data_IF_700370482263
#
_entry.id   IF_700370482263
#
_cell.length_a   1.000
_cell.length_b   1.000
_cell.length_c   1.000
_cell.angle_alpha   90.00
_cell.angle_beta   90.00
_cell.angle_gamma   90.00
#
_symmetry.space_group_name_H-M   'P 1'
#
loop_
_entity.id
_entity.type
_entity.pdbx_description
1 polymer ?
#
# COMPACT_ATOMS: atom_id res chain seq x y z
N UNK A 1 45.76 -4.72 33.21
CA UNK A 1 44.25 -5.23 33.05
C UNK A 1 42.62 -4.26 33.36
N UNK A 2 43.02 -3.13 33.76
CA UNK A 2 42.13 -2.16 33.68
C UNK A 2 41.07 -1.54 32.30
N UNK A 3 41.97 -1.40 31.62
CA UNK A 3 42.01 -0.85 29.57
C UNK A 3 41.16 -1.36 29.19
N UNK A 4 41.38 -2.85 29.20
CA UNK A 4 40.63 -4.03 28.10
C UNK A 4 38.76 -3.82 28.56
N UNK A 5 38.73 -3.38 29.69
CA UNK A 5 36.84 -3.60 30.15
C UNK A 5 36.11 -2.28 29.53
N UNK A 6 36.84 -1.43 29.38
CA UNK A 6 36.67 -0.16 28.67
C UNK A 6 36.25 -0.09 27.01
N UNK A 7 37.42 -0.96 26.23
CA UNK A 7 36.73 -0.93 24.75
C UNK A 7 35.78 -2.32 24.24
N UNK A 8 35.75 -3.25 25.41
CA UNK A 8 34.54 -3.98 25.14
C UNK A 8 32.95 -3.48 26.05
N UNK A 9 33.08 -2.50 26.48
CA UNK A 9 31.81 -1.76 26.83
C UNK A 9 31.41 -0.98 25.82
N UNK A 10 32.42 0.01 25.32
CA UNK A 10 32.08 0.54 23.99
C UNK A 10 31.68 0.18 22.74
N UNK A 11 31.85 -0.98 22.46
CA UNK A 11 31.56 -2.18 21.15
C UNK A 11 29.87 -2.53 21.51
N UNK A 12 29.57 -2.49 22.29
CA UNK A 12 28.41 -3.22 22.82
C UNK A 12 27.26 -1.98 22.47
N UNK A 13 27.67 -1.16 22.60
CA UNK A 13 26.76 0.57 22.37
C UNK A 13 26.46 0.67 20.58
N UNK A 14 27.57 0.13 20.51
CA UNK A 14 27.34 0.48 18.57
C UNK A 14 26.59 -0.68 18.06
N UNK A 15 25.59 -1.72 18.43
CA UNK A 15 24.69 -2.88 18.03
C UNK A 15 23.50 -1.91 18.46
N UNK A 16 23.24 -1.05 18.78
CA UNK A 16 21.54 -1.04 19.16
C UNK A 16 21.33 0.47 17.72
N UNK A 17 21.86 0.70 16.62
CA UNK A 17 21.57 1.48 15.80
C UNK A 17 21.08 0.63 14.45
N UNK A 18 20.22 -0.51 14.90
CA UNK A 18 18.93 -1.10 14.40
C UNK A 18 18.06 0.30 13.49
N UNK A 19 18.38 0.75 12.55
CA UNK A 19 17.78 2.27 12.04
C UNK A 19 16.44 0.71 11.30
N UNK A 20 15.55 0.92 11.97
CA UNK A 20 13.83 0.85 11.77
C UNK A 20 13.87 2.22 11.10
N UNK A 21 14.01 1.63 9.41
CA UNK A 21 13.45 2.61 8.16
C UNK A 21 12.05 2.88 8.43
N UNK A 22 11.64 3.55 9.30
CA UNK A 22 10.06 3.94 9.61
C UNK A 22 9.19 4.13 8.31
N UNK A 23 8.53 3.48 7.47
CA UNK A 23 7.93 4.11 6.44
C UNK A 23 7.39 5.35 6.64
N UNK A 24 7.61 6.28 5.06
CA UNK A 24 7.10 7.73 4.94
C UNK A 24 5.91 7.34 4.69
N UNK A 25 4.98 7.37 5.41
CA UNK A 25 3.62 7.52 4.87
C UNK A 25 3.25 8.25 3.91
N UNK A 26 3.75 9.49 3.75
CA UNK A 26 3.45 10.93 2.91
C UNK A 26 3.68 10.15 1.58
N UNK A 27 4.42 9.14 1.16
CA UNK A 27 4.41 8.15 0.03
C UNK A 27 3.51 7.62 -0.70
N UNK A 28 2.77 7.65 0.13
CA UNK A 28 1.34 6.54 0.28
C UNK A 28 0.22 7.21 0.10
N UNK A 29 0.12 8.54 0.90
CA UNK A 29 -0.88 9.21 0.79
C UNK A 29 -1.44 10.37 -0.68
N UNK A 30 -2.27 10.20 -1.46
CA UNK A 30 -2.79 10.54 -2.75
C UNK A 30 -3.75 10.20 -3.39
N UNK A 31 -3.72 10.71 -4.66
CA UNK A 31 -4.89 10.35 -5.50
C UNK A 31 -3.97 9.47 -6.81
N UNK A 32 -4.99 8.21 -7.21
CA UNK A 32 -4.62 7.49 -8.25
C UNK A 32 -5.43 7.25 -8.74
N UNK A 33 -5.25 6.96 -10.39
CA UNK A 33 -5.96 6.72 -11.27
C UNK A 33 -5.72 5.43 -12.11
N UNK A 34 -6.59 4.38 -12.25
CA UNK A 34 -5.97 3.42 -13.31
C UNK A 34 -5.59 3.39 -14.52
N UNK A 35 -4.34 2.94 -14.11
CA UNK A 35 -3.73 3.12 -15.73
C UNK A 35 -3.61 2.22 -16.30
N UNK A 36 -3.21 0.56 -16.03
CA UNK A 36 -3.44 -0.65 -16.71
C UNK A 36 -4.34 -1.54 -16.32
N UNK A 37 -5.04 -2.43 -16.72
CA UNK A 37 -5.36 -3.52 -16.05
C UNK A 37 -5.11 -4.84 -16.83
N UNK A 38 -5.55 -5.94 -16.44
CA UNK A 38 -6.03 -7.40 -17.55
C UNK A 38 -7.16 -7.79 -16.68
N UNK A 39 -7.68 -7.96 -17.53
CA UNK A 39 -9.63 -8.55 -17.44
C UNK A 39 -9.05 -9.93 -17.02
N UNK A 40 -9.88 -10.79 -16.09
CA UNK A 40 -9.66 -12.11 -15.80
C UNK A 40 -11.31 -12.79 -16.23
N UNK A 41 -12.23 -12.35 -15.65
CA UNK A 41 -13.63 -12.79 -15.53
C UNK A 41 -14.26 -11.56 -16.06
N UNK A 42 -14.92 -12.00 -17.14
CA UNK A 42 -15.99 -10.59 -17.67
C UNK A 42 -17.54 -10.53 -17.11
N UNK A 43 -18.01 -11.71 -16.37
CA UNK A 43 -19.12 -12.22 -16.20
C UNK A 43 -19.11 -11.49 -14.49
N UNK A 44 -17.76 -11.64 -13.84
CA UNK A 44 -17.94 -10.78 -12.81
C UNK A 44 -18.34 -9.31 -12.31
N UNK A 45 -19.93 -8.95 -12.13
CA UNK A 45 -20.03 -7.75 -12.34
C UNK A 45 -19.67 -6.97 -10.36
N UNK A 46 -18.75 -6.09 -11.40
CA UNK A 46 -17.81 -4.88 -9.76
C UNK A 46 -17.81 -3.92 -10.64
N UNK A 47 -17.91 -3.11 -9.39
CA UNK A 47 -18.54 -1.42 -9.69
C UNK A 47 -17.17 -0.50 -10.43
N UNK A 48 -17.20 -0.02 -10.97
CA UNK A 48 -15.57 0.93 -11.65
C UNK A 48 -15.02 1.61 -11.44
N UNK A 49 -14.49 1.65 -10.13
CA UNK A 49 -14.33 3.01 -9.27
C UNK A 49 -12.74 3.43 -9.67
N UNK A 50 -12.86 3.95 -10.96
CA UNK A 50 -11.17 4.41 -11.55
C UNK A 50 -10.39 5.25 -10.47
N UNK A 51 -10.91 5.85 -9.82
CA UNK A 51 -9.97 6.96 -8.87
C UNK A 51 -10.44 5.95 -7.17
N UNK A 52 -8.92 5.99 -6.71
CA UNK A 52 -8.60 5.53 -5.28
C UNK A 52 -7.85 6.73 -4.17
N UNK A 53 -8.71 6.92 -3.74
CA UNK A 53 -8.02 8.27 -3.04
C UNK A 53 -7.63 7.88 -1.34
N UNK A 54 -6.16 8.09 -1.48
CA UNK A 54 -5.72 7.73 0.55
C UNK A 54 -5.25 8.76 0.89
N UNK A 55 -6.29 8.66 2.29
CA UNK A 55 -6.07 10.21 3.32
C UNK A 55 -5.04 9.33 4.41
N UNK A 56 -4.81 10.61 5.11
CA UNK A 56 -3.86 10.91 5.97
C UNK A 56 -4.29 10.47 7.34
N UNK A 57 -5.54 10.49 7.46
CA UNK A 57 -6.33 9.75 8.69
C UNK A 57 -6.37 8.40 8.69
N UNK A 58 -5.71 7.83 7.82
CA UNK A 58 -5.97 6.08 7.78
C UNK A 58 -7.44 5.98 6.81
N UNK A 59 -7.99 6.48 6.37
CA UNK A 59 -9.19 6.52 5.39
C UNK A 59 -8.72 5.98 4.21
N UNK A 60 -9.65 5.59 3.58
CA UNK A 60 -9.43 5.58 1.26
C UNK A 60 -10.74 5.52 1.22
N UNK A 61 -10.95 6.74 -0.38
CA UNK A 61 -12.20 6.60 -0.67
C UNK A 61 -11.99 5.76 -2.45
N UNK A 62 -13.09 4.76 -2.82
CA UNK A 62 -13.15 4.20 -4.38
C UNK A 62 -13.97 5.32 -4.88
N UNK A 63 -13.95 6.00 -5.89
CA UNK A 63 -14.74 6.73 -6.87
C UNK A 63 -14.57 6.70 -8.03
N UNK A 64 -16.27 6.28 -8.73
CA UNK A 64 -16.17 6.22 -10.00
C UNK A 64 -16.86 7.87 -10.26
N UNK A 65 -16.25 8.45 -10.90
CA UNK A 65 -16.88 9.84 -12.22
C UNK A 65 -18.41 9.63 -12.59
N UNK A 66 -19.24 8.57 -12.59
CA UNK A 66 -20.28 8.27 -13.23
C UNK A 66 -21.43 7.63 -12.12
N UNK A 67 -20.89 7.71 -10.77
CA UNK A 67 -22.04 7.52 -9.45
C UNK A 67 -21.57 8.24 -8.50
N UNK A 68 -22.57 8.58 -7.91
CA UNK A 68 -22.56 8.90 -6.67
C UNK A 68 -22.67 8.56 -5.21
N UNK A 69 -22.33 7.61 -5.44
CA UNK A 69 -21.78 6.30 -4.56
C UNK A 69 -20.13 5.95 -4.40
N UNK A 70 -19.26 6.15 -3.62
CA UNK A 70 -18.07 5.74 -3.21
C UNK A 70 -18.40 4.62 -2.31
N UNK A 71 -16.86 4.20 -2.43
CA UNK A 71 -16.82 2.83 -1.33
C UNK A 71 -16.19 3.16 -0.47
N UNK A 72 -16.16 3.40 0.65
CA UNK A 72 -15.19 3.80 1.62
C UNK A 72 -14.57 2.29 2.53
N UNK A 73 -13.28 2.77 3.19
CA UNK A 73 -12.27 2.37 4.02
C UNK A 73 -11.64 2.69 4.77
N UNK A 74 -10.76 1.63 5.56
CA UNK A 74 -9.66 1.69 6.11
C UNK A 74 -8.06 1.42 5.48
N UNK A 75 -7.18 1.99 5.86
CA UNK A 75 -5.90 1.48 5.19
C UNK A 75 -4.66 1.56 5.71
N UNK A 76 -3.81 0.45 5.84
CA UNK A 76 -2.41 0.51 6.66
C UNK A 76 -1.34 -0.25 6.12
N UNK A 77 0.10 0.41 6.36
CA UNK A 77 0.89 0.11 5.06
C UNK A 77 1.84 -0.74 6.53
N UNK A 78 2.56 -1.78 5.75
CA UNK A 78 3.81 -2.91 6.16
C UNK A 78 4.66 -2.69 5.18
N UNK A 79 6.10 -2.74 6.04
CA UNK A 79 7.31 -3.08 4.81
C UNK A 79 6.77 -4.25 3.99
N UNK A 80 7.15 -4.73 2.80
CA UNK A 80 7.88 -5.83 2.76
C UNK A 80 9.05 -6.19 3.16
N UNK A 81 9.49 -7.23 3.30
CA UNK A 81 10.37 -8.03 3.29
C UNK A 81 11.30 -7.86 2.40
N UNK A 82 11.05 -7.57 1.09
CA UNK A 82 12.43 -7.10 0.27
C UNK A 82 11.99 -5.63 -0.20
N UNK A 83 13.13 -4.69 0.24
CA UNK A 83 13.82 -3.73 0.61
C UNK A 83 13.09 -2.35 0.28
N UNK A 84 12.67 -2.26 -1.12
CA UNK A 84 12.00 -1.20 -1.27
C UNK A 84 10.25 -1.46 -1.79
N UNK A 85 9.86 -2.08 -1.22
CA UNK A 85 8.48 -2.45 -1.45
C UNK A 85 7.41 -2.05 -0.23
N UNK A 86 6.22 -1.51 0.07
CA UNK A 86 5.46 -0.98 0.64
C UNK A 86 4.16 -1.80 0.62
N UNK A 87 3.71 -2.38 1.58
CA UNK A 87 2.19 -3.07 1.31
C UNK A 87 1.49 -2.52 2.08
N UNK A 88 -0.10 -2.11 1.18
CA UNK A 88 -0.55 -1.12 2.04
C UNK A 88 -1.80 -2.69 1.88
N UNK A 89 -2.55 -2.78 3.33
CA UNK A 89 -3.73 -3.22 3.46
C UNK A 89 -4.95 -2.50 3.66
N UNK A 90 -5.69 -2.82 2.45
CA UNK A 90 -6.98 -2.07 2.31
C UNK A 90 -8.47 -2.64 3.38
N UNK A 91 -9.18 -2.45 4.50
CA UNK A 91 -10.11 -2.93 4.50
C UNK A 91 -11.16 -2.30 4.24
N UNK A 92 -12.44 -3.21 4.02
CA UNK A 92 -13.60 -2.30 3.35
C UNK A 92 -14.70 -3.19 3.13
N UNK A 93 -16.05 -3.10 3.64
CA UNK A 93 -17.06 -4.60 3.04
C UNK A 93 -16.89 -5.69 4.00
N UNK A 94 -16.00 -5.66 4.62
CA UNK A 94 -15.59 -7.03 5.80
C UNK A 94 -14.96 -7.51 4.76
N UNK A 95 -13.69 -7.17 3.98
CA UNK A 95 -12.97 -7.22 3.29
C UNK A 95 -11.44 -7.01 2.93
N UNK A 96 -10.55 -7.85 3.24
CA UNK A 96 -9.15 -6.97 3.14
C UNK A 96 -8.69 -7.46 1.57
N UNK A 97 -7.91 -6.15 1.37
CA UNK A 97 -6.94 -6.37 -0.01
C UNK A 97 -5.87 -6.06 0.31
N UNK A 98 -4.76 -6.14 -0.28
CA UNK A 98 -3.42 -6.37 -0.24
C UNK A 98 -3.18 -5.47 -1.72
N UNK A 99 -2.34 -4.39 -1.80
CA UNK A 99 -2.01 -3.55 -2.77
C UNK A 99 -0.22 -3.46 -2.46
N UNK A 100 0.35 -3.41 -3.28
CA UNK A 100 2.00 -3.27 -3.48
C UNK A 100 2.33 -1.88 -3.90
N UNK A 101 2.82 -1.07 -2.52
CA UNK A 101 2.93 0.57 -3.63
C UNK A 101 4.95 -0.03 -4.27
N UNK A 102 5.14 0.59 -5.38
CA UNK A 102 6.61 0.59 -5.83
C UNK A 102 6.16 2.36 -6.66
N UNK A 103 7.30 2.44 -5.72
CA UNK A 103 7.26 3.95 -6.19
C UNK A 103 5.84 4.90 -6.38
N UNK A 104 5.42 5.55 -7.42
CA UNK A 104 3.96 5.86 -7.53
C UNK A 104 2.77 4.74 -8.01
N UNK A 105 3.29 4.07 -8.29
CA UNK A 105 2.45 2.95 -8.52
C UNK A 105 1.59 1.97 -7.70
N UNK A 106 0.35 1.90 -7.19
CA UNK A 106 -0.22 0.78 -6.55
C UNK A 106 -0.36 -0.59 -7.05
N UNK A 107 -0.05 -1.62 -7.12
CA UNK A 107 -0.62 -2.68 -7.95
C UNK A 107 -1.29 -3.50 -7.26
N UNK A 108 -2.32 -4.14 -7.84
CA UNK A 108 -2.96 -5.10 -7.33
C UNK A 108 -2.92 -6.58 -8.11
N UNK A 109 -3.18 -7.64 -7.51
CA UNK A 109 -3.13 -9.09 -8.74
C UNK A 109 -4.25 -10.21 -7.68
N UNK A 110 -4.60 -10.82 -8.16
CA UNK A 110 -5.38 -12.10 -7.80
C UNK A 110 -4.91 -12.52 -7.28
N UNK A 111 -5.53 -13.32 -6.34
CA UNK A 111 -6.80 -13.16 -5.72
C UNK A 111 -7.57 -11.63 -4.69
N UNK A 112 -6.22 -11.17 -4.69
CA UNK A 112 -6.20 -9.58 -3.39
C UNK A 112 -6.48 -8.33 -4.67
N UNK A 113 -7.89 -8.90 -5.46
CA UNK A 113 -8.53 -7.23 -5.97
C UNK A 113 -9.38 -6.35 -5.40
N UNK A 114 -9.26 -4.80 -5.72
CA UNK A 114 -10.59 -4.53 -5.03
C UNK A 114 -11.71 -4.59 -5.91
N UNK A 115 -12.40 -5.55 -6.90
CA UNK A 115 -13.22 -6.01 -8.05
C UNK A 115 -13.28 -7.19 -7.78
N UNK A 116 -12.84 -7.76 -6.54
CA UNK A 116 -13.71 -9.30 -6.40
C UNK A 116 -13.16 -10.24 -7.68
N UNK A 117 -12.05 -10.11 -7.73
CA UNK A 117 -11.66 -11.32 -9.03
C UNK A 117 -12.10 -11.07 -10.19
N UNK A 118 -11.86 -10.07 -10.73
CA UNK A 118 -12.84 -9.21 -12.26
C UNK A 118 -11.28 -9.19 -12.73
N UNK A 119 -10.10 -8.00 -12.24
CA UNK A 119 -8.51 -8.27 -12.81
C UNK A 119 -7.90 -9.08 -12.47
N UNK A 120 -7.08 -10.12 -12.86
CA UNK A 120 -5.22 -10.94 -13.09
C UNK A 120 -4.68 -10.06 -12.38
N UNK A 121 -4.54 -8.67 -12.81
CA UNK A 121 -3.53 -7.38 -12.46
C UNK A 121 -4.63 -6.32 -12.68
N UNK A 122 -3.88 -5.05 -11.69
CA UNK A 122 -4.88 -3.91 -11.69
C UNK A 122 -3.94 -2.90 -11.42
N UNK A 123 -3.76 -1.81 -11.93
CA UNK A 123 -2.47 -0.86 -11.54
C UNK A 123 -2.88 0.52 -11.69
N UNK A 124 -2.81 1.10 -10.35
CA UNK A 124 -3.29 2.42 -9.95
C UNK A 124 -2.08 3.42 -9.94
N UNK A 125 -1.48 4.46 -11.02
CA UNK A 125 -0.70 5.59 -10.62
C UNK A 125 -1.13 6.90 -10.25
N UNK A 126 -0.33 7.09 -9.33
CA UNK A 126 -0.45 8.55 -8.11
C UNK A 126 -0.40 9.68 -9.55
N UNK A 127 -1.26 10.32 -9.26
CA UNK A 127 -1.57 11.47 -9.59
C UNK A 127 -0.60 12.69 -9.26
N UNK A 128 0.23 13.33 -10.47
CA UNK A 128 0.73 14.30 -9.69
C UNK A 128 -0.19 15.20 -9.91
N UNK A 129 0.10 16.60 -8.48
CA UNK A 129 -0.08 17.57 -8.32
C UNK A 129 -0.21 18.77 -9.34
#
# INVERSE_FOLDING_TARGET
MKNLYRFILLSIFTLYLSCSSKIDEKQIIGKYEIDKFVTRDTLVKAEEYRLLLINADKTFELKNNNTKTNSVGTWKSNKSENNNEIIIEFSFSNRKVKGILNGTIISFSYPNDLYKGRYSNLLYVKLRK
#
